data_IF_118162563178
#
_entry.id   IF_118162563178
#
_cell.length_a   1.000
_cell.length_b   1.000
_cell.length_c   1.000
_cell.angle_alpha   90.00
_cell.angle_beta   90.00
_cell.angle_gamma   90.00
#
_symmetry.space_group_name_H-M   'P 1'
#
loop_
_entity.id
_entity.type
_entity.pdbx_description
1 polymer ?
#
# COMPACT_ATOMS: atom_id res chain seq x y z
N UNK A 1 17.61 -10.77 10.44
CA UNK A 1 17.09 -9.23 10.30
C UNK A 1 16.88 -10.08 8.36
N UNK A 2 16.02 -10.30 8.12
CA UNK A 2 15.33 -10.40 6.56
C UNK A 2 15.71 -8.73 6.09
N UNK A 3 16.74 -8.38 5.16
CA UNK A 3 16.91 -7.63 4.69
C UNK A 3 15.42 -7.51 3.78
N UNK A 4 14.95 -6.47 3.69
CA UNK A 4 13.83 -5.90 2.55
C UNK A 4 14.78 -5.92 0.90
N UNK A 5 14.69 -6.63 0.49
CA UNK A 5 15.40 -6.95 -1.43
C UNK A 5 14.88 -6.43 -2.76
N UNK A 6 13.25 -6.28 -2.15
CA UNK A 6 12.31 -6.49 -3.07
C UNK A 6 11.50 -4.59 -2.96
N UNK A 7 11.64 -3.83 -4.08
CA UNK A 7 11.07 -2.58 -3.57
C UNK A 7 10.04 -2.14 -5.00
N UNK A 8 9.14 -1.34 -4.59
CA UNK A 8 8.60 -0.49 -5.65
C UNK A 8 9.78 -0.39 -6.85
N UNK A 9 9.17 -0.01 -7.87
CA UNK A 9 9.81 0.57 -8.87
C UNK A 9 10.03 2.34 -8.60
N UNK A 10 11.37 2.54 -9.35
CA UNK A 10 11.90 4.30 -8.91
C UNK A 10 10.63 5.01 -9.82
N UNK A 11 9.44 4.80 -10.54
CA UNK A 11 8.86 5.53 -11.73
C UNK A 11 7.78 5.24 -10.46
N UNK A 12 7.31 4.25 -9.84
CA UNK A 12 6.04 4.29 -8.47
C UNK A 12 6.45 5.11 -7.26
N UNK A 13 7.51 4.94 -7.28
CA UNK A 13 8.29 6.48 -6.20
C UNK A 13 7.91 7.21 -6.39
N UNK A 14 8.62 7.71 -7.72
CA UNK A 14 8.34 9.06 -8.49
C UNK A 14 6.69 9.52 -8.12
N UNK A 15 5.96 8.63 -8.90
CA UNK A 15 4.39 9.07 -9.04
C UNK A 15 4.02 9.15 -7.57
N UNK A 16 4.18 8.42 -6.65
CA UNK A 16 3.62 8.30 -5.19
C UNK A 16 4.07 9.90 -4.55
N UNK A 17 5.36 10.40 -4.80
CA UNK A 17 5.95 11.87 -4.37
C UNK A 17 5.33 12.59 -4.99
N UNK A 18 4.68 12.51 -6.12
CA UNK A 18 4.28 13.44 -6.86
C UNK A 18 2.63 13.81 -6.59
N UNK A 19 1.68 12.53 -5.80
CA UNK A 19 0.43 12.67 -5.23
C UNK A 19 0.01 12.05 -6.62
N UNK A 20 0.10 11.16 -7.62
CA UNK A 20 -0.41 11.03 -9.18
C UNK A 20 -0.41 9.66 -8.95
N UNK A 21 -0.03 8.80 -7.80
CA UNK A 21 -0.63 7.30 -8.18
C UNK A 21 -1.85 6.75 -7.31
N UNK A 22 -2.69 6.04 -7.95
CA UNK A 22 -3.94 5.80 -7.71
C UNK A 22 -3.81 5.53 -6.05
N UNK A 23 -4.97 5.62 -5.77
CA UNK A 23 -5.20 5.98 -3.89
C UNK A 23 -4.98 4.28 -3.61
N UNK A 24 -5.31 3.24 -4.06
CA UNK A 24 -4.74 1.98 -3.84
C UNK A 24 -3.30 1.84 -3.96
N UNK A 25 -2.59 2.00 -5.18
CA UNK A 25 -1.62 1.65 -4.97
C UNK A 25 -0.46 2.58 -3.90
N UNK A 26 -1.16 3.81 -3.76
CA UNK A 26 -0.72 4.85 -3.16
C UNK A 26 -0.20 4.23 -1.42
N UNK A 27 -1.38 3.33 -1.18
CA UNK A 27 -2.17 2.89 0.39
C UNK A 27 -0.85 1.99 0.40
N UNK A 28 -0.37 1.01 -0.33
CA UNK A 28 0.77 -0.16 -0.96
C UNK A 28 1.81 0.56 -0.31
N UNK A 29 2.44 1.76 -1.05
CA UNK A 29 3.78 2.46 -0.96
C UNK A 29 4.16 3.09 0.19
N UNK A 30 3.05 3.96 0.55
CA UNK A 30 2.41 4.32 1.59
C UNK A 30 2.74 3.03 3.51
N UNK A 31 2.23 2.35 2.98
CA UNK A 31 2.75 1.08 4.25
C UNK A 31 4.00 0.73 4.07
N UNK A 32 4.69 0.42 3.02
CA UNK A 32 5.68 0.10 2.65
C UNK A 32 6.98 0.85 3.05
N UNK A 33 6.28 2.28 2.92
CA UNK A 33 7.31 3.41 3.52
C UNK A 33 7.58 3.60 5.02
N UNK A 34 6.88 2.55 6.00
CA UNK A 34 6.86 2.82 7.58
C UNK A 34 8.23 1.45 7.54
N UNK A 35 8.67 1.08 7.03
CA UNK A 35 9.85 -0.14 7.37
C UNK A 35 10.88 0.01 6.15
N UNK A 36 10.93 0.41 5.17
CA UNK A 36 11.60 0.90 4.33
C UNK A 36 12.47 1.94 4.42
N UNK A 37 13.89 2.16 4.93
CA UNK A 37 14.70 3.71 4.78
C UNK A 37 14.88 4.01 3.63
N UNK A 38 15.16 3.23 2.44
CA UNK A 38 16.05 3.29 0.93
C UNK A 38 14.53 4.13 0.52
N UNK A 39 13.43 3.23 0.43
CA UNK A 39 12.54 3.88 -0.22
C UNK A 39 11.95 5.67 0.32
N UNK A 40 11.96 5.58 1.36
CA UNK A 40 11.52 6.72 1.91
C UNK A 40 12.76 7.77 1.51
N UNK A 41 13.86 7.51 1.46
CA UNK A 41 14.98 8.99 1.03
C UNK A 41 14.56 8.99 -0.56
N UNK A 42 14.25 8.18 -1.42
CA UNK A 42 14.10 7.95 -2.82
C UNK A 42 12.66 9.34 -3.09
N UNK A 43 11.27 8.39 -1.77
CA UNK A 43 10.45 9.27 -2.11
C UNK A 43 10.58 11.10 -1.65
N UNK A 44 11.45 10.95 -0.45
CA UNK A 44 11.99 12.58 -0.19
C UNK A 44 12.18 13.52 -1.25
N UNK A 45 13.54 12.63 -2.08
CA UNK A 45 14.20 13.52 -2.72
C UNK A 45 13.02 13.73 -4.37
N UNK A 46 12.54 13.26 -4.34
CA UNK A 46 11.01 12.83 -5.64
C UNK A 46 10.28 14.32 -4.99
N UNK A 47 10.04 14.63 -3.92
CA UNK A 47 9.28 15.94 -3.23
C UNK A 47 10.46 17.04 -3.35
N UNK A 48 11.57 17.08 -2.87
CA UNK A 48 12.76 18.14 -2.97
C UNK A 48 12.40 19.00 -4.33
N UNK A 49 12.64 17.57 -5.19
CA UNK A 49 12.68 18.11 -6.41
C UNK A 49 11.62 19.07 -6.95
N UNK A 50 10.01 18.60 -6.64
CA UNK A 50 9.19 19.30 -6.78
C UNK A 50 8.69 20.56 -6.38
N UNK A 51 9.31 20.61 -5.06
CA UNK A 51 9.58 21.67 -4.18
C UNK A 51 9.83 22.70 -5.10
N UNK A 52 11.57 22.45 -5.31
CA UNK A 52 12.17 22.87 -6.26
C UNK A 52 11.71 23.74 -7.37
N UNK A 53 11.08 23.01 -8.26
CA UNK A 53 10.38 23.05 -9.56
C UNK A 53 9.26 23.83 -9.38
N UNK A 54 8.25 24.00 -8.01
CA UNK A 54 7.49 24.81 -8.02
C UNK A 54 8.16 25.96 -7.52
N UNK A 55 9.04 26.49 -6.59
CA UNK A 55 9.79 27.74 -6.51
C UNK A 55 10.40 28.26 -7.79
N UNK A 56 10.73 27.95 -8.66
CA UNK A 56 10.81 28.25 -10.36
C UNK A 56 9.67 28.82 -11.10
N UNK A 57 8.53 28.41 -10.61
CA UNK A 57 7.48 29.33 -11.34
C UNK A 57 6.86 30.68 -11.07
N UNK A 58 6.61 31.06 -11.77
CA UNK A 58 6.24 32.86 -12.04
C UNK A 58 4.98 32.75 -10.55
N UNK A 59 5.16 33.99 -9.59
CA UNK A 59 4.46 33.78 -8.63
C UNK A 59 3.40 34.41 -9.25
N UNK A 60 1.89 33.65 -8.59
CA UNK A 60 0.56 34.10 -9.33
C UNK A 60 0.02 35.14 -7.80
N UNK A 61 -0.44 36.43 -8.41
CA UNK A 61 -0.74 37.34 -8.04
C UNK A 61 -2.35 36.85 -6.86
N UNK A 62 -2.34 36.93 -5.55
CA UNK A 62 -3.43 36.42 -5.22
C UNK A 62 -4.24 37.71 -4.53
N UNK A 63 -5.70 37.14 -4.52
CA UNK A 63 -6.73 38.16 -4.19
C UNK A 63 -6.45 38.73 -2.56
N UNK A 64 -6.53 40.11 -2.47
CA UNK A 64 -6.29 40.89 -0.88
C UNK A 64 -7.30 39.89 -0.16
N UNK A 65 -8.38 39.07 -0.53
CA UNK A 65 -8.70 38.76 0.90
C UNK A 65 -8.25 37.06 0.91
N UNK A 66 -7.51 36.55 0.19
CA UNK A 66 -6.68 35.01 -0.11
C UNK A 66 -6.28 34.88 1.35
N UNK A 67 -5.42 35.81 1.80
CA UNK A 67 -4.58 35.59 3.03
C UNK A 67 -5.64 35.25 4.18
N UNK A 68 -6.54 36.74 4.12
CA UNK A 68 -7.42 36.77 5.12
C UNK A 68 -8.43 35.73 5.29
N UNK A 69 -9.09 35.19 4.59
CA UNK A 69 -9.89 34.14 4.32
C UNK A 69 -9.07 32.66 4.69
N UNK A 70 -7.48 32.61 4.38
CA UNK A 70 -6.89 31.43 5.07
C UNK A 70 -6.62 31.77 6.46
N UNK A 71 -6.25 32.79 6.91
CA UNK A 71 -6.07 32.86 8.44
C UNK A 71 -7.25 32.41 9.11
N UNK A 72 -8.50 33.09 8.89
CA UNK A 72 -9.51 32.80 9.13
C UNK A 72 -10.44 31.48 9.23
N UNK A 73 -10.04 30.69 8.78
CA UNK A 73 -10.39 29.15 8.58
C UNK A 73 -9.39 28.71 9.34
N UNK A 74 -8.19 29.16 9.70
CA UNK A 74 -6.88 28.53 10.75
C UNK A 74 -7.41 28.95 12.39
N UNK A 75 -8.04 29.65 12.29
CA UNK A 75 -8.86 30.51 14.20
C UNK A 75 -10.09 29.28 14.16
N UNK A 76 -10.95 29.19 13.13
CA UNK A 76 -11.70 28.23 12.89
C UNK A 76 -11.45 27.11 13.48
N UNK A 77 -10.56 26.73 12.75
CA UNK A 77 -10.00 25.38 13.18
C UNK A 77 -9.55 25.14 14.77
N UNK A 78 -8.35 26.23 15.30
CA UNK A 78 -8.16 25.97 16.13
C UNK A 78 -9.34 25.89 16.99
N UNK A 79 -10.16 27.04 16.80
CA UNK A 79 -11.41 26.66 18.28
C UNK A 79 -12.29 25.69 18.16
N UNK A 80 -11.83 24.95 17.42
CA UNK A 80 -12.88 23.23 17.33
C UNK A 80 -11.68 22.27 17.71
N UNK A 81 -10.20 22.82 17.91
CA UNK A 81 -8.80 21.75 18.50
C UNK A 81 -8.90 21.59 20.00
N UNK A 82 -9.20 22.67 20.65
CA UNK A 82 -9.79 22.45 21.99
C UNK A 82 -9.94 21.81 22.89
N UNK A 83 -10.85 20.69 22.33
CA UNK A 83 -11.55 19.33 22.59
C UNK A 83 -10.66 18.27 22.49
N UNK A 84 -9.97 18.34 22.03
CA UNK A 84 -8.95 16.97 21.93
C UNK A 84 -7.63 17.46 21.46
N UNK A 85 -6.62 17.69 23.12
CA UNK A 85 -5.33 17.51 22.95
C UNK A 85 -5.10 15.76 22.41
N UNK A 86 -4.59 16.26 20.65
CA UNK A 86 -3.84 15.06 20.41
C UNK A 86 -2.62 15.42 20.40
N UNK A 87 -2.01 14.91 21.70
CA UNK A 87 -0.67 14.83 22.17
C UNK A 87 0.43 14.75 20.80
N UNK A 88 0.28 15.17 20.31
CA UNK A 88 1.45 15.09 18.88
C UNK A 88 3.03 14.47 19.51
N UNK A 89 2.57 13.15 19.96
CA UNK A 89 3.89 12.59 20.61
C UNK A 89 5.05 12.52 19.38
N UNK A 90 6.43 13.49 19.86
CA UNK A 90 7.50 13.42 19.55
C UNK A 90 7.59 12.28 18.36
N UNK A 91 7.62 12.33 17.54
CA UNK A 91 8.05 11.22 16.37
C UNK A 91 9.54 11.12 16.76
N UNK A 92 9.77 9.60 18.33
CA UNK A 92 10.33 9.36 17.96
C UNK A 92 10.91 8.41 16.99
N UNK A 93 12.16 9.25 16.41
CA UNK A 93 13.05 8.70 15.62
C UNK A 93 13.12 7.04 16.26
N UNK A 94 12.17 5.93 15.39
CA UNK A 94 12.14 4.44 15.19
C UNK A 94 13.30 4.11 14.93
N UNK A 95 14.56 4.76 15.22
CA UNK A 95 16.05 3.20 15.49
C UNK A 95 15.07 2.18 14.29
N UNK A 96 15.95 1.51 13.12
CA UNK A 96 15.34 0.62 12.11
C UNK A 96 15.43 -0.54 13.37
N UNK A 97 14.31 -0.62 13.74
CA UNK A 97 13.57 -2.02 13.92
C UNK A 97 13.35 -3.23 13.36
N UNK A 98 14.48 -4.51 13.69
CA UNK A 98 14.24 -5.55 13.14
C UNK A 98 12.81 -6.01 12.74
N UNK A 99 12.79 -6.01 11.47
CA UNK A 99 11.17 -6.61 10.75
C UNK A 99 10.94 -7.43 11.77
N UNK A 100 9.62 -7.38 12.54
CA UNK A 100 9.29 -7.94 13.71
C UNK A 100 8.01 -8.53 12.55
N UNK A 101 7.79 -9.91 12.86
CA UNK A 101 6.78 -10.85 12.16
C UNK A 101 5.56 -10.28 12.50
N UNK A 102 4.61 -9.99 11.48
CA UNK A 102 3.53 -9.50 11.73
C UNK A 102 2.39 -8.19 12.13
N UNK A 103 3.86 -7.14 12.45
CA UNK A 103 3.22 -6.12 12.58
C UNK A 103 2.20 -5.77 11.19
N UNK A 104 1.15 -5.12 11.48
CA UNK A 104 0.35 -3.99 11.11
C UNK A 104 0.74 -2.79 11.01
N UNK A 105 0.87 -2.59 9.54
CA UNK A 105 1.39 -0.61 9.44
C UNK A 105 0.66 -0.06 10.32
N UNK A 106 0.84 1.49 10.39
CA UNK A 106 -0.16 2.31 11.40
C UNK A 106 -1.25 2.81 10.75
N UNK A 107 -1.13 2.89 8.98
CA UNK A 107 -1.86 3.28 7.96
C UNK A 107 -3.32 1.96 8.06
N UNK A 108 -2.43 1.25 7.61
CA UNK A 108 -3.59 -0.39 8.04
C UNK A 108 -4.31 -0.33 9.63
N UNK A 109 -3.83 -0.03 10.64
CA UNK A 109 -4.47 0.09 11.94
C UNK A 109 -5.44 1.09 11.52
N UNK A 110 -5.27 2.09 10.94
CA UNK A 110 -5.95 3.27 11.19
C UNK A 110 -7.69 2.95 10.47
N UNK A 111 -7.37 2.55 9.38
CA UNK A 111 -8.38 2.17 8.13
C UNK A 111 -9.30 1.23 8.98
N UNK A 112 -8.52 -0.05 9.52
CA UNK A 112 -9.30 -1.10 9.51
C UNK A 112 -9.58 -1.31 11.10
N UNK A 113 -9.42 -0.33 12.02
CA UNK A 113 -9.38 0.02 13.20
C UNK A 113 -8.83 -1.30 14.02
N UNK A 114 -8.22 -1.73 13.97
CA UNK A 114 -7.31 -3.03 14.65
C UNK A 114 -6.01 -3.43 14.14
N UNK A 115 -5.19 -3.98 15.24
CA UNK A 115 -3.70 -4.08 15.01
C UNK A 115 -3.70 -5.82 15.13
N UNK A 116 -4.33 -6.17 15.21
CA UNK A 116 -4.44 -8.01 14.92
C UNK A 116 -4.63 -8.75 13.61
N UNK A 117 -3.46 -8.96 13.08
CA UNK A 117 -4.56 -9.95 11.61
C UNK A 117 -5.53 -11.10 12.26
N UNK A 118 -5.22 -11.56 13.18
CA UNK A 118 -6.30 -12.35 13.37
C UNK A 118 -8.04 -12.17 13.77
N UNK A 119 -7.52 -10.88 14.44
CA UNK A 119 -8.96 -9.86 14.93
C UNK A 119 -9.74 -9.88 13.95
N UNK A 120 -8.97 -9.66 12.65
CA UNK A 120 -9.73 -8.99 11.42
C UNK A 120 -10.53 -9.99 11.42
N UNK A 121 -12.06 -9.21 10.17
CA UNK A 121 -13.03 -10.22 9.61
C UNK A 121 -12.60 -10.32 8.36
N UNK A 122 -11.82 -11.41 8.41
CA UNK A 122 -12.19 -11.97 7.00
C UNK A 122 -12.93 -12.72 6.44
N UNK A 123 -13.48 -12.88 5.07
CA UNK A 123 -14.36 -13.43 4.13
C UNK A 123 -12.90 -14.50 3.12
N UNK A 124 -13.94 -15.64 3.52
CA UNK A 124 -13.54 -16.34 2.51
C UNK A 124 -13.80 -16.00 0.87
N UNK A 125 -13.06 -16.56 0.06
CA UNK A 125 -12.82 -16.47 -1.10
C UNK A 125 -13.33 -18.10 -1.75
N UNK A 126 -13.76 -18.00 -3.68
CA UNK A 126 -14.03 -19.15 -4.25
C UNK A 126 -12.90 -19.73 -3.91
N UNK A 127 -11.50 -19.21 -4.02
CA UNK A 127 -10.19 -20.08 -4.62
C UNK A 127 -10.33 -20.46 -2.54
N UNK A 128 -9.76 -21.95 -3.13
CA UNK A 128 -9.27 -22.50 -1.58
C UNK A 128 -8.52 -22.40 -0.93
N UNK A 129 -8.13 -21.71 0.61
CA UNK A 129 -6.86 -21.43 1.21
C UNK A 129 -6.71 -19.61 0.64
N UNK A 130 -7.53 -18.90 0.19
CA UNK A 130 -7.68 -18.03 0.28
C UNK A 130 -8.35 -17.11 1.15
N UNK A 131 -8.30 -15.96 2.17
CA UNK A 131 -9.19 -15.40 2.56
C UNK A 131 -8.66 -13.68 2.24
N UNK A 132 -10.09 -12.52 2.45
CA UNK A 132 -9.51 -11.36 1.93
C UNK A 132 -10.71 -9.97 2.51
N UNK A 133 -10.20 -9.34 3.12
CA UNK A 133 -10.87 -7.81 3.29
C UNK A 133 -10.53 -7.11 2.31
N UNK A 134 -11.99 -6.53 1.71
CA UNK A 134 -11.61 -5.13 1.14
C UNK A 134 -11.45 -3.90 1.19
N UNK A 135 -10.74 -3.59 1.06
CA UNK A 135 -10.48 -2.29 1.71
C UNK A 135 -10.77 -0.45 0.23
N UNK A 136 -11.97 0.09 0.85
CA UNK A 136 -12.71 1.23 -0.12
C UNK A 136 -11.17 2.36 -0.20
N UNK A 137 -11.57 2.56 -1.64
CA UNK A 137 -10.24 3.37 -2.11
C UNK A 137 -10.78 4.55 -2.96
N UNK A 138 -10.58 5.39 -3.11
CA UNK A 138 -11.29 6.41 -4.25
C UNK A 138 -10.95 6.52 -5.86
N UNK A 139 -9.83 5.66 -5.38
CA UNK A 139 -8.88 4.90 -7.11
C UNK A 139 -8.05 3.88 -7.07
N UNK A 140 -8.98 2.79 -7.53
CA UNK A 140 -8.09 1.36 -7.78
C UNK A 140 -8.84 0.40 -6.76
N UNK A 141 -8.46 -0.52 -6.26
CA UNK A 141 -8.68 -1.52 -5.73
C UNK A 141 -7.76 -2.66 -4.42
N UNK A 142 -8.19 -1.70 -3.30
CA UNK A 142 -7.57 -2.00 -2.24
C UNK A 142 -7.47 -3.59 -1.73
N UNK A 143 -6.67 -4.74 -1.20
CA UNK A 143 -6.98 -5.61 -0.73
C UNK A 143 -6.33 -6.54 0.04
N UNK A 144 -6.57 -6.42 1.60
CA UNK A 144 -5.55 -7.69 2.64
C UNK A 144 -5.98 -9.08 2.01
N UNK A 145 -5.00 -10.31 1.76
CA UNK A 145 -5.12 -11.43 1.61
C UNK A 145 -4.35 -11.65 2.26
N UNK A 146 -5.26 -12.90 2.66
CA UNK A 146 -4.56 -13.99 3.38
C UNK A 146 -4.42 -15.49 2.98
N UNK A 147 -3.33 -15.99 2.61
CA UNK A 147 -2.66 -17.18 1.86
C UNK A 147 -2.43 -18.15 3.14
N UNK A 148 -3.01 -19.32 3.15
CA UNK A 148 -2.76 -20.58 3.79
C UNK A 148 -1.72 -20.67 3.31
N UNK A 149 -0.53 -21.30 4.30
CA UNK A 149 0.70 -21.87 4.04
C UNK A 149 0.40 -23.34 3.43
N UNK A 150 1.52 -23.38 1.97
CA UNK A 150 1.95 -23.95 1.17
C UNK A 150 0.69 -24.05 0.00
N UNK A 151 0.17 -23.25 0.18
CA UNK A 151 -1.21 -23.04 -1.04
C UNK A 151 -0.62 -22.39 -2.20
N UNK A 152 -1.11 -22.75 -3.22
CA UNK A 152 -0.43 -21.98 -4.48
C UNK A 152 -1.48 -21.25 -5.19
N UNK A 153 -1.74 -20.40 -6.01
CA UNK A 153 -2.44 -19.39 -6.16
C UNK A 153 -2.68 -19.65 -7.59
N UNK A 154 -3.65 -19.69 -8.59
CA UNK A 154 -4.01 -19.59 -9.65
C UNK A 154 -2.77 -18.82 -10.23
N UNK A 155 -2.48 -19.43 -11.78
CA UNK A 155 -1.56 -18.62 -12.68
C UNK A 155 -2.70 -17.34 -13.34
N UNK A 156 -2.31 -16.21 -12.99
CA UNK A 156 -3.23 -14.68 -13.28
C UNK A 156 -1.74 -13.81 -14.02
N UNK A 157 -2.82 -12.12 -14.64
CA UNK A 157 -1.68 -11.30 -15.13
C UNK A 157 -2.67 -10.39 -14.80
N UNK A 158 -1.88 -9.08 -14.83
CA UNK A 158 -3.35 -7.97 -14.55
C UNK A 158 -3.54 -7.08 -15.81
N UNK A 159 -4.46 -6.18 -15.94
CA UNK A 159 -4.49 -5.45 -17.26
C UNK A 159 -3.66 -4.28 -16.58
N UNK A 160 -3.26 -3.68 -15.69
CA UNK A 160 -2.64 -2.57 -15.29
C UNK A 160 -1.47 -3.01 -14.27
N UNK A 161 -1.57 -1.96 -13.33
CA UNK A 161 -0.16 -2.01 -12.72
C UNK A 161 -1.12 -2.63 -10.88
N UNK A 162 -0.08 -3.46 -10.50
CA UNK A 162 -0.43 -4.60 -9.11
C UNK A 162 1.06 -4.11 -8.17
N UNK A 163 1.11 -4.01 -7.09
CA UNK A 163 1.05 -3.47 -5.93
C UNK A 163 1.26 -4.53 -4.89
N UNK A 164 2.19 -5.36 -4.55
CA UNK A 164 1.83 -6.46 -3.15
C UNK A 164 2.84 -6.07 -2.41
N UNK A 165 2.52 -6.00 -1.01
CA UNK A 165 3.43 -5.61 -0.33
C UNK A 165 3.23 -6.76 0.90
N UNK A 166 4.33 -7.73 1.76
CA UNK A 166 4.25 -8.44 2.31
C UNK A 166 4.37 -8.24 3.76
N UNK A 167 2.63 -8.39 4.26
CA UNK A 167 2.68 -8.31 5.82
C UNK A 167 3.39 -9.20 6.88
N UNK A 168 3.03 -10.39 6.55
CA UNK A 168 3.48 -11.45 7.41
C UNK A 168 3.62 -12.67 6.52
N UNK A 169 4.72 -13.65 6.96
CA UNK A 169 4.78 -14.66 6.14
C UNK A 169 6.00 -14.16 4.90
N UNK A 170 5.17 -15.54 3.51
CA UNK A 170 6.53 -15.02 2.64
C UNK A 170 5.51 -15.70 0.80
N UNK A 171 6.09 -15.33 -0.30
CA UNK A 171 5.65 -16.24 -1.14
C UNK A 171 6.93 -16.51 -2.20
N UNK A 172 6.61 -17.01 -2.92
CA UNK A 172 7.58 -17.50 -4.13
C UNK A 172 7.43 -17.41 -5.53
N UNK A 173 7.22 -17.39 -6.64
CA UNK A 173 7.10 -17.37 -7.73
C UNK A 173 8.08 -17.68 -8.98
N UNK A 174 8.24 -17.00 -9.82
CA UNK A 174 9.04 -17.31 -10.97
C UNK A 174 9.65 -15.89 -10.83
N UNK A 175 9.46 -14.47 -10.25
CA UNK A 175 10.34 -13.53 -9.67
C UNK A 175 10.97 -13.71 -8.80
N UNK A 176 10.92 -14.55 -7.85
CA UNK A 176 11.97 -14.96 -7.01
C UNK A 176 11.06 -15.03 -5.58
N UNK A 177 11.96 -14.99 -4.18
CA UNK A 177 11.10 -15.64 -2.67
C UNK A 177 11.24 -13.82 -2.68
N UNK A 178 9.63 -13.66 -2.14
CA UNK A 178 9.02 -12.32 -1.62
C UNK A 178 9.06 -12.44 0.34
N UNK A 179 9.40 -12.01 0.92
CA UNK A 179 9.30 -11.89 2.39
C UNK A 179 8.79 -10.55 3.60
N UNK A 180 8.41 -10.72 4.63
CA UNK A 180 7.72 -9.51 5.23
C UNK A 180 8.61 -8.49 4.72
N UNK A 181 7.90 -7.30 4.43
CA UNK A 181 8.40 -6.01 3.70
C UNK A 181 8.74 -5.50 2.57
N UNK A 182 8.82 -6.73 1.85
CA UNK A 182 9.25 -7.01 0.22
C UNK A 182 7.91 -6.51 -0.25
N UNK A 183 7.77 -5.98 -1.82
CA UNK A 183 7.07 -5.43 -2.69
C UNK A 183 6.97 -5.79 -3.96
N UNK A 184 6.16 -6.39 -4.20
CA UNK A 184 6.27 -6.78 -5.73
C UNK A 184 5.53 -5.63 -6.37
N UNK A 185 6.03 -5.24 -7.34
CA UNK A 185 5.02 -4.18 -8.28
C UNK A 185 5.72 -4.71 -9.82
N UNK A 186 4.07 -5.16 -9.99
CA UNK A 186 3.82 -5.86 -11.41
C UNK A 186 3.48 -4.96 -12.31
N UNK A 187 2.98 -5.33 -13.58
CA UNK A 187 2.46 -4.44 -14.57
C UNK A 187 1.70 -5.56 -15.45
N UNK A 188 0.90 -5.20 -16.47
CA UNK A 188 -0.28 -5.83 -17.50
C UNK A 188 0.73 -7.20 -18.19
N UNK A 189 1.92 -7.06 -18.39
CA UNK A 189 3.00 -7.86 -19.12
C UNK A 189 3.33 -9.44 -18.42
N UNK A 190 3.43 -9.24 -17.13
CA UNK A 190 3.84 -10.03 -15.94
C UNK A 190 3.14 -10.97 -15.63
N UNK A 191 3.28 -12.08 -15.99
CA UNK A 191 2.33 -13.35 -15.53
C UNK A 191 3.12 -14.11 -14.26
N UNK A 192 2.51 -14.41 -13.44
CA UNK A 192 2.87 -15.20 -12.16
C UNK A 192 1.95 -16.30 -11.03
N UNK A 193 2.58 -16.76 -10.79
CA UNK A 193 1.84 -17.86 -9.66
C UNK A 193 2.38 -17.65 -8.23
N UNK A 194 2.36 -17.32 -7.55
CA UNK A 194 2.37 -17.16 -6.07
C UNK A 194 2.05 -18.52 -5.41
N UNK A 195 3.18 -19.09 -4.79
CA UNK A 195 2.96 -20.10 -3.76
C UNK A 195 3.42 -19.76 -2.35
N UNK A 196 2.93 -19.63 -1.75
CA UNK A 196 2.90 -18.92 0.21
C UNK A 196 3.82 -19.86 0.63
N UNK A 197 4.90 -19.74 1.57
CA UNK A 197 5.14 -20.63 2.28
C UNK A 197 5.18 -21.36 2.88
N UNK A 198 5.80 -22.95 3.08
CA UNK A 198 5.10 -24.00 3.88
C UNK A 198 4.94 -23.91 5.55
N UNK A 199 5.70 -22.70 5.98
CA UNK A 199 5.83 -22.60 7.78
C UNK A 199 4.50 -21.38 8.36
N UNK A 200 3.81 -20.81 7.70
CA UNK A 200 3.16 -19.75 8.01
C UNK A 200 1.78 -18.98 7.19
N UNK A 201 0.93 -18.81 7.23
CA UNK A 201 0.20 -18.17 6.41
C UNK A 201 0.93 -16.59 5.92
N UNK A 202 0.60 -16.55 4.58
CA UNK A 202 0.96 -15.20 3.51
C UNK A 202 0.09 -14.20 3.84
N UNK A 203 0.34 -13.11 4.62
CA UNK A 203 -0.48 -12.07 4.73
C UNK A 203 0.36 -10.64 3.71
N UNK A 204 -0.41 -10.18 3.10
CA UNK A 204 -0.32 -9.06 1.94
C UNK A 204 -1.62 -8.72 2.03
N UNK A 205 -0.72 -7.29 1.52
CA UNK A 205 -1.95 -6.14 0.88
C UNK A 205 -1.31 -5.82 -0.72
N UNK A 206 -2.35 -5.86 -1.49
CA UNK A 206 -2.56 -5.70 -2.76
C UNK A 206 -3.02 -4.63 -3.23
N UNK A 207 -2.58 -3.77 -3.52
CA UNK A 207 -3.42 -3.04 -4.50
C UNK A 207 -3.41 -2.53 -6.06
N UNK A 208 -4.44 -2.31 -7.11
CA UNK A 208 -4.41 -2.80 -8.10
C UNK A 208 -5.21 -1.27 -8.70
N UNK A 209 -5.29 -0.40 -10.06
CA UNK A 209 -5.34 0.15 -10.70
C UNK A 209 -6.44 -0.51 -11.93
N UNK A 210 -6.46 -1.79 -12.11
CA UNK A 210 -7.38 -2.90 -12.98
C UNK A 210 -7.38 -3.71 -12.48
N UNK A 211 -8.21 -4.34 -12.70
CA UNK A 211 -9.04 -5.97 -12.56
C UNK A 211 -7.88 -6.82 -12.84
N UNK A 212 -7.92 -7.83 -12.14
CA UNK A 212 -7.33 -9.17 -12.49
C UNK A 212 -7.30 -9.78 -13.69
N UNK A 213 -6.68 -10.60 -14.77
CA UNK A 213 -7.03 -11.80 -15.86
C UNK A 213 -6.49 -12.84 -15.18
N UNK A 214 -7.44 -13.97 -15.07
CA UNK A 214 -6.87 -15.15 -14.77
C UNK A 214 -7.41 -15.82 -15.99
N UNK A 215 -6.24 -16.75 -16.25
CA UNK A 215 -5.94 -17.71 -17.47
C UNK A 215 -6.92 -19.15 -17.26
N UNK A 216 -7.32 -19.19 -18.19
CA UNK A 216 -8.24 -20.58 -18.45
C UNK A 216 -9.75 -20.41 -18.37
N UNK A 217 -10.20 -20.80 -19.22
CA UNK A 217 -11.81 -20.53 -19.61
C UNK A 217 -13.18 -21.02 -18.52
N UNK A 218 -12.65 -21.94 -17.62
CA UNK A 218 -13.38 -21.67 -16.33
C UNK A 218 -12.96 -20.61 -15.60
N UNK A 219 -11.90 -20.18 -15.54
CA UNK A 219 -11.26 -19.02 -14.55
C UNK A 219 -11.95 -17.77 -14.75
N UNK A 220 -12.44 -17.47 -15.97
CA UNK A 220 -12.98 -16.74 -16.97
C UNK A 220 -14.46 -16.08 -16.96
N UNK A 221 -14.76 -17.32 -16.70
CA UNK A 221 -16.44 -17.51 -16.22
C UNK A 221 -16.75 -17.17 -14.60
N UNK A 222 -15.63 -17.33 -13.93
CA UNK A 222 -16.09 -16.70 -12.37
C UNK A 222 -15.64 -15.87 -12.20
N UNK A 223 -14.56 -14.76 -13.13
CA UNK A 223 -14.25 -14.10 -12.76
C UNK A 223 -15.13 -12.39 -12.45
N UNK A 224 -16.32 -12.64 -12.94
CA UNK A 224 -16.89 -11.58 -12.18
C UNK A 224 -18.06 -11.64 -11.27
N UNK A 225 -18.01 -13.29 -10.59
CA UNK A 225 -18.55 -13.38 -9.13
C UNK A 225 -17.05 -13.22 -7.88
N UNK A 226 -15.58 -13.56 -8.45
CA UNK A 226 -15.13 -13.63 -7.49
C UNK A 226 -14.50 -11.94 -7.38
N UNK A 227 -14.74 -11.28 -7.80
CA UNK A 227 -14.67 -9.40 -7.35
C UNK A 227 -13.70 -9.03 -7.48
N UNK A 228 -12.78 -9.54 -8.25
CA UNK A 228 -11.38 -9.50 -8.46
C UNK A 228 -11.13 -8.70 -9.46
#
# INVERSE_FOLDING_TARGET
MSQIEHHPQDDTLFSYAAGSLPAALALVVGCHLQVCSTCRSQVRSGESLGGELMTALAPKTLSDRARANVLQRLDMQQSQSDCEQVSVGSETIVSPAAPVKGVMPSLLQKILKEQDFDALPWKKTIAPGLKQIVIDCDEGQARLLRITAGQKMPVHSHRGSELTLILSGGYSDTLGQFNAGDVADLDGSTEHQPLADDDMDCICLAGMDAPLLFKGWLAKLIQPFVGM
#
